data_IF_937109238606
#
_entry.id   IF_937109238606
#
_cell.length_a   1.000
_cell.length_b   1.000
_cell.length_c   1.000
_cell.angle_alpha   90.00
_cell.angle_beta   90.00
_cell.angle_gamma   90.00
#
_symmetry.space_group_name_H-M   'P 1'
#
loop_
_entity.id
_entity.type
_entity.pdbx_description
1 polymer ?
#
# COMPACT_ATOMS: atom_id res chain seq x y z
N UNK A 1 25.17 0.70 25.67
CA UNK A 1 24.08 0.25 24.67
C UNK A 1 23.47 1.60 24.56
N UNK A 2 23.25 2.60 23.62
CA UNK A 2 22.00 3.81 23.85
C UNK A 2 20.90 2.83 22.67
N UNK A 3 19.95 3.44 23.56
CA UNK A 3 18.68 2.58 22.81
C UNK A 3 17.82 3.75 21.62
N UNK A 4 17.34 3.69 20.73
CA UNK A 4 17.02 4.11 19.62
C UNK A 4 15.46 5.53 20.41
N UNK A 5 14.94 4.93 21.38
CA UNK A 5 14.04 5.65 22.54
C UNK A 5 14.31 6.94 22.28
N UNK A 6 15.50 6.91 22.47
CA UNK A 6 16.56 7.92 23.13
C UNK A 6 16.37 8.99 22.35
N UNK A 7 16.42 9.04 20.25
CA UNK A 7 16.43 10.01 19.80
C UNK A 7 15.30 10.94 19.37
N UNK A 8 15.47 12.34 19.29
CA UNK A 8 14.21 12.90 18.53
C UNK A 8 14.44 13.20 17.57
N UNK A 9 14.05 13.42 16.49
CA UNK A 9 14.40 14.58 15.06
C UNK A 9 14.48 15.67 14.87
N UNK A 10 14.39 16.37 16.00
CA UNK A 10 14.24 17.38 16.48
C UNK A 10 15.34 17.91 17.24
N UNK A 11 16.52 17.08 17.93
CA UNK A 11 17.52 17.25 18.81
C UNK A 11 18.50 17.76 17.96
N UNK A 12 19.09 18.75 18.54
CA UNK A 12 20.21 19.17 17.35
C UNK A 12 21.48 18.73 17.65
N UNK A 13 21.68 16.75 18.49
CA UNK A 13 22.16 16.53 18.41
C UNK A 13 21.81 15.00 16.76
N UNK A 14 22.94 14.86 15.92
CA UNK A 14 23.05 13.70 15.14
C UNK A 14 23.02 12.33 15.47
N UNK A 15 22.38 11.48 14.78
CA UNK A 15 22.20 10.21 15.00
C UNK A 15 23.17 9.68 14.86
N UNK A 16 23.73 8.75 15.61
CA UNK A 16 24.25 7.85 15.46
C UNK A 16 24.51 7.06 14.48
N UNK A 17 25.46 6.41 13.41
CA UNK A 17 25.27 5.95 12.51
C UNK A 17 24.97 4.27 12.62
N UNK A 18 24.75 3.65 13.86
CA UNK A 18 23.93 2.49 14.23
C UNK A 18 22.25 2.99 14.20
N UNK A 19 21.86 3.95 15.08
CA UNK A 19 21.25 4.73 14.96
C UNK A 19 20.09 4.85 13.89
N UNK A 20 20.89 6.19 12.46
CA UNK A 20 20.62 6.40 11.55
C UNK A 20 20.20 5.18 10.63
N UNK A 21 21.20 4.08 11.00
CA UNK A 21 20.52 2.48 9.97
C UNK A 21 19.37 2.28 10.38
N UNK A 22 19.22 2.17 11.47
CA UNK A 22 18.01 2.15 12.19
C UNK A 22 17.01 2.46 11.50
N UNK A 23 16.74 3.83 11.79
CA UNK A 23 15.64 5.03 11.24
C UNK A 23 15.29 4.40 10.07
N UNK A 24 16.43 4.38 9.35
CA UNK A 24 16.14 4.38 7.37
C UNK A 24 15.84 3.20 7.66
N UNK A 25 15.85 1.83 8.11
CA UNK A 25 15.63 0.28 7.70
C UNK A 25 14.16 0.45 8.45
N UNK A 26 13.60 1.39 9.27
CA UNK A 26 12.70 1.08 9.83
C UNK A 26 11.46 2.01 8.97
N UNK A 27 11.75 2.99 8.20
CA UNK A 27 11.12 3.88 7.14
C UNK A 27 11.05 3.33 6.23
N UNK A 28 12.23 2.45 5.31
CA UNK A 28 11.96 1.85 3.91
C UNK A 28 10.56 0.79 4.50
N UNK A 29 11.02 -0.38 5.70
CA UNK A 29 9.95 -1.20 5.68
C UNK A 29 8.64 -0.72 6.07
N UNK A 30 8.15 0.90 6.30
CA UNK A 30 7.07 1.14 6.36
C UNK A 30 6.37 1.67 4.90
N UNK A 31 7.73 2.22 3.89
CA UNK A 31 6.95 2.85 3.11
C UNK A 31 6.59 1.69 2.71
N UNK A 32 7.38 0.56 2.48
CA UNK A 32 7.28 -1.22 1.67
C UNK A 32 5.79 -1.05 1.74
N UNK A 33 5.33 -1.00 3.61
CA UNK A 33 4.01 -2.04 3.74
C UNK A 33 2.81 -0.65 3.28
N UNK A 34 3.09 0.64 3.12
CA UNK A 34 2.03 1.68 2.78
C UNK A 34 1.83 1.46 1.58
N UNK A 35 3.14 1.15 0.85
CA UNK A 35 3.03 1.08 -0.56
C UNK A 35 1.99 -0.48 -1.06
N UNK A 36 2.31 -1.46 -0.21
CA UNK A 36 1.99 -2.76 -0.82
C UNK A 36 0.43 -2.45 -0.28
N UNK A 37 -0.15 -2.07 0.78
CA UNK A 37 -1.66 -2.21 1.53
C UNK A 37 -2.23 -1.06 0.18
N UNK A 38 -1.65 0.09 0.08
CA UNK A 38 -2.39 0.98 -1.29
C UNK A 38 -2.36 0.32 -2.80
N UNK A 39 -1.46 -0.41 -2.94
CA UNK A 39 -1.29 -1.24 -4.30
C UNK A 39 -2.52 -2.01 -4.09
N UNK A 40 -2.55 -3.27 -2.45
CA UNK A 40 -3.81 -4.58 -2.71
C UNK A 40 -5.06 -3.52 -2.49
N UNK A 41 -5.42 -2.36 -2.19
CA UNK A 41 -6.38 -1.53 -1.77
C UNK A 41 -7.21 -1.26 -3.46
N UNK A 42 -6.18 -0.26 -3.88
CA UNK A 42 -6.15 -0.38 -5.71
C UNK A 42 -6.94 -0.80 -6.58
N UNK A 43 -5.90 -1.98 -6.60
CA UNK A 43 -6.54 -3.22 -7.36
C UNK A 43 -7.78 -4.20 -7.25
N UNK A 44 -8.11 -3.98 -5.29
CA UNK A 44 -9.21 -4.64 -4.89
C UNK A 44 -10.42 -4.13 -5.66
N UNK A 45 -10.49 -2.72 -5.69
CA UNK A 45 -11.51 -1.52 -6.39
C UNK A 45 -11.43 -1.85 -7.41
N UNK A 46 -10.40 -1.93 -8.13
CA UNK A 46 -10.67 -2.12 -9.89
C UNK A 46 -11.14 -3.35 -10.26
N UNK A 47 -11.13 -4.86 -9.40
CA UNK A 47 -11.77 -5.39 -9.83
C UNK A 47 -13.48 -5.59 -9.44
N UNK A 48 -13.62 -5.00 -8.23
CA UNK A 48 -14.97 -4.68 -8.41
C UNK A 48 -15.78 -3.87 -8.93
N UNK A 49 -15.12 -2.92 -9.70
CA UNK A 49 -15.48 -2.09 -10.41
C UNK A 49 -15.66 -2.63 -12.30
N UNK A 50 -14.65 -3.65 -11.85
CA UNK A 50 -14.89 -4.56 -13.21
C UNK A 50 -16.08 -5.42 -13.52
N UNK A 51 -16.28 -6.19 -12.34
CA UNK A 51 -17.24 -6.98 -11.84
C UNK A 51 -18.70 -6.19 -12.22
N UNK A 52 -18.67 -5.36 -11.40
CA UNK A 52 -20.17 -4.23 -11.24
C UNK A 52 -20.12 -3.90 -12.74
N UNK A 53 -18.92 -3.65 -13.61
CA UNK A 53 -19.57 -2.97 -15.12
C UNK A 53 -19.70 -4.19 -15.63
N UNK A 54 -19.43 -5.46 -15.81
CA UNK A 54 -20.09 -7.09 -16.54
C UNK A 54 -20.91 -6.83 -16.24
N UNK A 55 -21.81 -6.64 -14.76
CA UNK A 55 -23.07 -7.16 -14.59
C UNK A 55 -23.73 -6.11 -14.94
N UNK A 56 -23.57 -5.07 -15.06
CA UNK A 56 -24.39 -3.66 -15.81
C UNK A 56 -24.56 -4.14 -17.51
N UNK A 57 -23.28 -4.48 -18.04
CA UNK A 57 -23.26 -5.06 -19.67
C UNK A 57 -24.09 -6.35 -19.58
N UNK A 58 -23.63 -7.17 -19.02
CA UNK A 58 -24.42 -8.32 -19.06
C UNK A 58 -25.98 -8.49 -18.70
N UNK A 59 -26.66 -8.16 -17.84
CA UNK A 59 -27.79 -7.92 -17.25
C UNK A 59 -28.55 -6.69 -18.09
N UNK A 60 -27.78 -5.59 -18.72
CA UNK A 60 -28.65 -4.98 -19.72
C UNK A 60 -28.38 -5.26 -21.19
N UNK A 61 -28.10 -6.24 -21.67
CA UNK A 61 -28.15 -6.69 -22.73
C UNK A 61 -28.39 -8.34 -23.13
N UNK A 62 -29.79 -8.43 -23.27
CA UNK A 62 -30.38 -9.99 -23.00
C UNK A 62 -29.65 -10.29 -24.57
N UNK A 63 -29.46 -10.41 -25.38
CA UNK A 63 -28.49 -10.95 -26.05
C UNK A 63 -27.21 -11.74 -26.46
N UNK A 64 -26.46 -11.07 -25.27
CA UNK A 64 -25.39 -12.08 -25.20
C UNK A 64 -25.00 -13.18 -24.44
N UNK A 65 -26.58 -13.62 -24.27
CA UNK A 65 -26.37 -14.87 -23.45
C UNK A 65 -26.26 -16.16 -24.94
N UNK A 66 -26.38 -15.64 -26.40
CA UNK A 66 -26.55 -16.41 -27.42
C UNK A 66 -25.21 -16.32 -28.11
N UNK A 67 -23.90 -16.97 -27.64
CA UNK A 67 -22.86 -17.30 -28.65
C UNK A 67 -22.16 -18.52 -27.76
N UNK A 68 -22.94 -19.57 -28.66
CA UNK A 68 -22.41 -20.87 -28.63
C UNK A 68 -21.23 -21.00 -28.97
#
# INVERSE_FOLDING_TARGET
>A
MQKIDSYRLTSLEEPTDEMLRQIMSEAAADAKRKGEDAHKRYFAQLRKDAIEQSRLWFGANPNVAVAQ
#
